data_IF_802285119455
#
_entry.id   IF_802285119455
#
_cell.length_a   1.000
_cell.length_b   1.000
_cell.length_c   1.000
_cell.angle_alpha   90.00
_cell.angle_beta   90.00
_cell.angle_gamma   90.00
#
_symmetry.space_group_name_H-M   'P 1'
#
loop_
_entity.id
_entity.type
_entity.pdbx_description
1 polymer ?
#
# COMPACT_ATOMS: atom_id res chain seq x y z
N UNK A 1 8.37 3.95 4.74
CA UNK A 1 7.80 3.04 3.23
C UNK A 1 8.16 3.98 2.33
N UNK A 2 7.62 5.73 2.29
CA UNK A 2 8.16 6.58 1.00
C UNK A 2 9.64 6.71 0.92
N UNK A 3 10.90 7.11 2.41
CA UNK A 3 11.66 7.20 1.91
C UNK A 3 12.49 6.04 1.59
N UNK A 4 12.32 4.71 1.73
CA UNK A 4 13.02 3.36 1.32
C UNK A 4 12.45 3.72 -0.71
N UNK A 5 11.10 3.86 -0.85
CA UNK A 5 10.71 3.70 -2.20
C UNK A 5 11.47 4.93 -2.82
N UNK A 6 11.80 5.55 -2.45
CA UNK A 6 12.19 7.18 -3.28
C UNK A 6 13.63 6.43 -3.45
N UNK A 7 14.30 6.04 -2.70
CA UNK A 7 15.77 5.62 -2.51
C UNK A 7 15.85 4.54 -3.01
N UNK A 8 15.31 3.31 -3.56
CA UNK A 8 14.90 2.49 -4.49
C UNK A 8 14.59 2.36 -6.10
N UNK A 9 13.25 2.69 -6.06
CA UNK A 9 13.09 3.40 -7.37
C UNK A 9 12.91 4.31 -8.22
N UNK A 10 13.70 5.93 -7.47
CA UNK A 10 13.70 6.86 -7.83
C UNK A 10 14.77 7.04 -8.54
N UNK A 11 15.67 6.63 -6.97
CA UNK A 11 16.97 7.70 -6.79
C UNK A 11 18.15 6.39 -6.89
N UNK A 12 17.51 5.32 -6.75
CA UNK A 12 18.74 3.85 -7.18
C UNK A 12 19.62 3.80 -5.72
N UNK A 13 19.65 4.66 -4.72
CA UNK A 13 20.65 4.60 -3.62
C UNK A 13 20.58 3.52 -3.03
N UNK A 14 19.25 2.50 -2.55
CA UNK A 14 19.36 1.38 -1.83
C UNK A 14 19.44 -0.03 -2.56
N UNK A 15 19.74 0.49 -4.30
CA UNK A 15 19.44 -0.90 -5.13
C UNK A 15 20.45 -0.57 -6.05
N UNK A 16 21.15 -1.77 -6.02
CA UNK A 16 22.40 -2.26 -6.15
C UNK A 16 22.17 -2.08 -8.06
N UNK A 17 21.34 -2.91 -8.51
CA UNK A 17 21.40 -3.11 -9.77
C UNK A 17 20.97 -2.12 -10.78
N UNK A 18 19.98 -0.78 -10.26
CA UNK A 18 19.17 0.26 -10.23
C UNK A 18 19.83 1.00 -11.96
N UNK A 19 19.04 0.94 -12.61
CA UNK A 19 19.19 1.32 -14.08
C UNK A 19 17.82 2.97 -14.28
N UNK A 20 18.77 4.11 -14.48
CA UNK A 20 18.03 5.08 -14.69
C UNK A 20 17.43 4.88 -16.20
N UNK A 21 16.00 5.45 -16.24
CA UNK A 21 14.85 5.31 -17.44
C UNK A 21 14.39 3.63 -17.54
N UNK A 22 14.88 2.92 -16.89
CA UNK A 22 14.20 1.77 -17.12
C UNK A 22 13.49 1.02 -15.59
N UNK A 23 12.27 1.58 -15.28
CA UNK A 23 11.64 1.38 -14.24
C UNK A 23 11.15 0.02 -14.23
N UNK A 24 10.38 -0.82 -15.44
CA UNK A 24 10.15 -2.09 -15.37
C UNK A 24 11.04 -2.76 -14.66
N UNK A 25 12.25 -2.60 -15.16
CA UNK A 25 13.88 -3.87 -14.99
C UNK A 25 14.35 -3.20 -13.26
N UNK A 26 13.65 -1.92 -12.96
CA UNK A 26 14.52 -1.90 -11.50
C UNK A 26 12.98 -2.36 -10.51
N UNK A 27 11.64 -2.46 -11.09
CA UNK A 27 10.67 -3.15 -10.16
C UNK A 27 10.96 -4.50 -10.27
N UNK A 28 11.39 -5.34 -10.80
CA UNK A 28 11.83 -6.69 -11.32
C UNK A 28 12.64 -7.56 -10.50
N UNK A 29 13.91 -6.08 -10.30
CA UNK A 29 15.80 -6.38 -9.57
C UNK A 29 15.01 -6.04 -7.60
N UNK A 30 14.12 -5.07 -7.91
CA UNK A 30 14.16 -4.36 -6.31
C UNK A 30 13.03 -6.31 -5.80
N UNK A 31 12.53 -6.36 -6.70
CA UNK A 31 11.20 -7.71 -5.70
C UNK A 31 11.85 -8.79 -6.12
N UNK A 32 13.47 -9.04 -6.54
CA UNK A 32 14.06 -10.47 -6.97
C UNK A 32 14.67 -10.48 -5.92
N UNK A 33 14.73 -9.19 -5.10
CA UNK A 33 15.48 -9.31 -3.66
C UNK A 33 14.61 -9.97 -2.36
N UNK A 34 14.64 -10.77 -1.38
CA UNK A 34 13.96 -11.28 -0.30
C UNK A 34 13.91 -9.72 0.46
N UNK A 35 14.42 -8.71 0.58
CA UNK A 35 14.19 -7.57 1.62
C UNK A 35 13.39 -6.78 1.28
N UNK A 36 13.30 -6.66 -0.16
CA UNK A 36 12.57 -5.68 -1.10
C UNK A 36 11.28 -6.39 -0.98
N UNK A 37 10.99 -7.27 -1.07
CA UNK A 37 9.58 -8.04 -0.58
C UNK A 37 9.55 -7.65 0.44
N UNK A 38 9.84 -8.34 1.38
CA UNK A 38 9.51 -7.64 2.75
C UNK A 38 9.26 -6.02 3.08
N UNK A 39 10.01 -5.23 2.61
CA UNK A 39 9.81 -3.79 2.98
C UNK A 39 8.48 -3.59 1.95
N UNK A 40 8.17 -4.08 1.00
CA UNK A 40 6.77 -3.64 0.59
C UNK A 40 5.81 -4.10 0.60
N UNK A 41 5.86 -5.64 1.42
CA UNK A 41 4.81 -6.20 2.00
C UNK A 41 4.03 -5.64 3.21
N UNK A 42 5.44 -5.37 4.00
CA UNK A 42 4.75 -4.39 5.42
C UNK A 42 4.28 -3.12 5.05
N UNK A 43 4.48 -2.54 3.69
CA UNK A 43 4.48 -1.76 3.71
C UNK A 43 3.18 -1.42 3.37
N UNK A 44 2.36 -2.23 2.11
CA UNK A 44 1.05 -2.35 1.83
C UNK A 44 0.07 -2.94 2.77
N UNK A 45 0.54 -3.95 3.70
CA UNK A 45 -0.11 -3.96 5.42
C UNK A 45 -0.45 -2.99 5.90
N UNK A 46 0.59 -1.83 5.90
CA UNK A 46 0.20 -0.70 6.92
C UNK A 46 -0.51 0.47 5.90
N UNK A 47 -0.51 -0.02 4.66
CA UNK A 47 -1.42 0.91 4.05
C UNK A 47 -3.15 0.44 3.83
N UNK A 48 -3.11 -1.00 3.87
CA UNK A 48 -4.46 -1.62 3.51
C UNK A 48 -5.07 -0.87 4.95
N UNK A 49 -4.36 -0.94 6.50
CA UNK A 49 -5.00 -0.72 7.45
C UNK A 49 -5.05 0.78 7.34
N UNK A 50 -4.89 1.75 7.62
CA UNK A 50 -4.62 3.49 6.56
C UNK A 50 -5.78 3.53 5.96
N UNK A 51 -5.84 2.62 4.69
CA UNK A 51 -6.93 2.84 4.47
C UNK A 51 -8.41 2.48 4.76
N UNK A 52 -8.69 1.17 5.59
CA UNK A 52 -9.96 0.99 6.09
C UNK A 52 -10.14 1.91 7.43
N UNK A 53 -9.12 1.91 8.16
CA UNK A 53 -9.42 3.32 9.41
C UNK A 53 -9.80 4.68 8.70
N UNK A 54 -9.03 5.21 7.56
CA UNK A 54 -9.39 6.23 7.20
C UNK A 54 -10.29 6.26 6.49
N UNK A 55 -10.67 5.53 5.57
CA UNK A 55 -12.39 5.38 4.85
C UNK A 55 -13.32 5.30 5.81
N UNK A 56 -13.10 4.56 7.07
CA UNK A 56 -14.67 4.49 7.81
C UNK A 56 -14.74 6.04 8.44
N UNK A 57 -13.43 6.78 9.11
CA UNK A 57 -13.01 8.11 9.88
C UNK A 57 -13.59 8.71 9.08
N UNK A 58 -13.66 9.11 7.81
CA UNK A 58 -13.67 9.85 6.74
C UNK A 58 -15.29 10.15 6.71
N UNK A 59 -15.77 8.78 6.09
CA UNK A 59 -17.53 8.36 6.45
C UNK A 59 -18.10 8.92 7.46
N UNK A 60 -17.40 9.31 9.01
CA UNK A 60 -17.87 9.73 10.33
C UNK A 60 -17.91 10.63 10.38
N UNK A 61 -16.85 11.48 10.20
CA UNK A 61 -16.90 13.32 9.73
C UNK A 61 -17.38 13.68 9.45
N UNK A 62 -17.58 13.01 7.80
CA UNK A 62 -18.35 13.95 6.62
C UNK A 62 -20.25 13.67 6.61
N UNK A 63 -20.35 12.97 8.06
CA UNK A 63 -21.71 12.66 8.26
C UNK A 63 -22.59 11.70 7.51
N UNK A 64 -21.91 11.07 6.76
CA UNK A 64 -22.60 9.46 6.48
C UNK A 64 -22.49 8.78 7.09
N UNK A 65 -22.31 8.53 8.37
CA UNK A 65 -22.11 7.77 9.27
C UNK A 65 -23.51 7.71 10.10
N UNK A 66 -23.99 6.38 10.08
CA UNK A 66 -25.27 6.50 11.04
C UNK A 66 -26.07 4.61 11.59
N UNK A 67 -26.08 4.41 12.54
CA UNK A 67 -26.44 3.44 13.27
C UNK A 67 -26.97 2.26 12.25
N UNK A 68 -27.30 2.78 11.64
CA UNK A 68 -28.34 1.59 10.19
C UNK A 68 -26.95 1.34 9.26
N UNK A 69 -26.31 2.47 8.27
CA UNK A 69 -25.30 2.71 7.94
C UNK A 69 -23.60 1.64 8.26
N UNK A 70 -23.57 1.74 9.28
CA UNK A 70 -22.48 1.66 10.08
C UNK A 70 -22.11 0.51 10.01
N UNK A 71 -22.47 -0.65 10.08
CA UNK A 71 -22.28 -1.76 9.37
C UNK A 71 -21.75 -1.82 7.71
N UNK A 72 -22.51 -1.40 7.17
CA UNK A 72 -22.23 -1.23 5.62
C UNK A 72 -20.76 -0.93 4.95
N UNK A 73 -21.07 0.67 5.69
CA UNK A 73 -19.66 0.94 6.17
C UNK A 73 -17.96 0.24 6.31
N UNK A 74 -18.45 -0.10 7.90
CA UNK A 74 -17.31 -0.95 7.91
C UNK A 74 -16.80 -2.06 7.15
N UNK A 75 -18.22 -2.60 6.45
CA UNK A 75 -17.82 -3.96 5.84
C UNK A 75 -17.55 -3.71 4.32
N UNK A 76 -17.46 -2.12 3.48
CA UNK A 76 -16.89 -1.49 2.84
C UNK A 76 -15.32 -1.21 3.06
N UNK A 77 -15.12 -1.11 3.77
CA UNK A 77 -13.83 -0.36 4.33
C UNK A 77 -12.60 -1.48 4.65
N UNK A 78 -13.45 -2.83 5.21
CA UNK A 78 -12.87 -4.17 5.16
C UNK A 78 -12.55 -4.29 3.84
N UNK A 79 -13.46 -4.25 2.35
CA UNK A 79 -13.25 -5.01 1.84
C UNK A 79 -12.50 -4.33 0.98
N UNK A 80 -12.75 -3.07 1.03
CA UNK A 80 -11.64 -1.98 0.34
C UNK A 80 -9.90 -2.27 0.59
N UNK A 81 -9.73 -2.26 1.70
CA UNK A 81 -8.53 -2.72 2.21
C UNK A 81 -7.90 -4.22 2.22
N UNK A 82 -9.15 -5.03 1.96
CA UNK A 82 -8.38 -6.68 1.57
C UNK A 82 -8.47 -6.49 -0.16
N UNK A 83 -8.60 -6.23 -0.84
CA UNK A 83 -9.03 -6.32 -2.58
C UNK A 83 -7.37 -5.37 -2.67
N UNK A 84 -6.77 -4.16 -2.00
CA UNK A 84 -5.54 -3.51 -2.23
C UNK A 84 -4.46 -3.60 -1.60
N UNK A 85 -4.39 -4.88 -0.20
CA UNK A 85 -3.56 -5.18 0.08
C UNK A 85 -3.41 -6.65 -0.89
N UNK A 86 -4.27 -7.50 -1.20
CA UNK A 86 -4.29 -8.77 -1.52
C UNK A 86 -3.57 -8.33 -3.46
N UNK A 87 -4.17 -7.45 -3.75
CA UNK A 87 -4.32 -7.26 -5.03
C UNK A 87 -2.31 -6.66 -5.36
N UNK A 88 -2.48 -5.85 -4.43
CA UNK A 88 -0.96 -5.50 -4.21
C UNK A 88 0.65 -6.77 -3.83
N UNK A 89 -0.09 -7.27 -2.98
CA UNK A 89 0.91 -8.59 -2.73
C UNK A 89 0.96 -9.72 -4.04
N UNK A 90 -0.42 -9.80 -4.73
CA UNK A 90 0.07 -11.18 -5.48
C UNK A 90 1.17 -10.53 -6.63
#
# INVERSE_FOLDING_TARGET
>A
FIVWHILDLTTGTVHTSFEAGHPYQNVIDTFSTWYGNVIYIVAVLAMGLHVQHGFWSAAQTLGVGNATRDRVLKTLANTLAAVLTLGFIS
#
